data_IF_844258057571
#
_entry.id   IF_844258057571
#
_cell.length_a   1.000
_cell.length_b   1.000
_cell.length_c   1.000
_cell.angle_alpha   90.00
_cell.angle_beta   90.00
_cell.angle_gamma   90.00
#
_symmetry.space_group_name_H-M   'P 1'
#
loop_
_entity.id
_entity.type
_entity.pdbx_description
1 polymer ?
#
# COMPACT_ATOMS: atom_id res chain seq x y z
N UNK A 1 -47.93 -19.63 -29.34
CA UNK A 1 -48.33 -19.28 -27.48
C UNK A 1 -46.69 -18.71 -27.11
N UNK A 2 -45.62 -18.98 -27.53
CA UNK A 2 -44.35 -18.82 -27.13
C UNK A 2 -43.68 -17.65 -27.77
N UNK A 3 -44.24 -16.68 -28.85
CA UNK A 3 -44.24 -15.57 -29.79
C UNK A 3 -45.11 -14.71 -28.74
N UNK A 4 -45.75 -14.66 -27.78
CA UNK A 4 -46.27 -13.36 -27.49
C UNK A 4 -45.56 -13.24 -25.97
N UNK A 5 -45.08 -14.51 -25.34
CA UNK A 5 -44.59 -14.25 -23.96
C UNK A 5 -43.23 -13.48 -24.18
N UNK A 6 -42.46 -13.38 -25.32
CA UNK A 6 -41.33 -12.75 -25.99
C UNK A 6 -41.64 -11.38 -26.19
N UNK A 7 -42.39 -11.22 -26.52
CA UNK A 7 -43.26 -9.61 -26.48
C UNK A 7 -43.02 -8.98 -24.93
N UNK A 8 -43.96 -9.54 -24.04
CA UNK A 8 -44.10 -9.51 -23.37
C UNK A 8 -42.76 -9.28 -21.89
N UNK A 9 -41.45 -10.21 -22.07
CA UNK A 9 -41.00 -9.71 -21.26
C UNK A 9 -39.92 -8.73 -22.44
N UNK A 10 -40.17 -8.40 -23.22
CA UNK A 10 -38.98 -7.36 -24.21
C UNK A 10 -40.32 -5.79 -23.64
N UNK A 11 -40.83 -6.01 -23.11
CA UNK A 11 -41.89 -5.06 -22.71
C UNK A 11 -41.49 -4.55 -21.58
N UNK A 12 -40.88 -5.79 -20.75
CA UNK A 12 -40.15 -5.55 -19.30
C UNK A 12 -38.82 -4.89 -19.75
N UNK A 13 -38.75 -3.78 -20.07
CA UNK A 13 -37.09 -2.98 -20.74
C UNK A 13 -37.01 -2.23 -19.38
N UNK A 14 -36.20 -2.48 -18.28
CA UNK A 14 -35.55 -1.67 -17.85
C UNK A 14 -36.42 -0.51 -17.24
N UNK A 15 -36.65 -0.54 -16.07
CA UNK A 15 -37.22 1.18 -16.24
C UNK A 15 -36.43 2.34 -16.09
N UNK A 16 -36.42 3.21 -16.76
CA UNK A 16 -35.45 4.13 -17.46
C UNK A 16 -35.30 4.83 -15.88
N UNK A 17 -34.73 4.98 -15.32
CA UNK A 17 -34.43 5.76 -13.42
C UNK A 17 -34.91 7.20 -14.05
N UNK A 18 -35.73 7.96 -13.50
CA UNK A 18 -36.34 9.14 -13.44
C UNK A 18 -35.13 10.17 -14.10
N UNK A 19 -35.74 10.94 -14.86
CA UNK A 19 -34.16 12.09 -15.10
C UNK A 19 -34.06 12.90 -13.61
N UNK A 20 -32.84 13.05 -14.09
CA UNK A 20 -32.35 13.79 -12.53
C UNK A 20 -31.96 12.52 -11.07
N UNK A 21 -32.38 11.30 -11.35
CA UNK A 21 -32.55 10.49 -10.26
C UNK A 21 -31.12 10.25 -10.07
N UNK A 22 -30.25 9.65 -11.07
CA UNK A 22 -28.66 9.65 -10.88
C UNK A 22 -27.98 10.65 -10.19
N UNK A 23 -28.68 12.48 -11.26
CA UNK A 23 -27.72 13.37 -10.45
C UNK A 23 -28.15 14.08 -9.12
N UNK A 24 -29.18 13.29 -8.47
CA UNK A 24 -29.15 14.00 -7.41
C UNK A 24 -28.77 12.89 -6.55
N UNK A 25 -28.51 11.61 -6.63
CA UNK A 25 -27.92 10.47 -6.04
C UNK A 25 -26.55 10.84 -6.28
N UNK A 26 -25.78 11.13 -7.30
CA UNK A 26 -24.42 11.50 -7.08
C UNK A 26 -24.42 12.79 -6.37
N UNK A 27 -25.08 14.05 -6.43
CA UNK A 27 -25.45 15.02 -5.52
C UNK A 27 -25.23 14.42 -4.49
N UNK A 28 -26.27 13.83 -3.63
CA UNK A 28 -26.30 13.54 -2.16
C UNK A 28 -24.90 12.58 -1.53
N UNK A 29 -24.47 11.61 -2.83
CA UNK A 29 -23.47 11.01 -2.47
C UNK A 29 -21.86 11.36 -1.87
N UNK A 30 -21.60 12.35 -3.13
CA UNK A 30 -20.52 13.31 -3.45
C UNK A 30 -20.40 14.31 -2.37
N UNK A 31 -21.63 15.09 -2.11
CA UNK A 31 -22.07 16.24 -1.16
C UNK A 31 -21.79 15.39 0.38
N UNK A 32 -22.27 14.36 0.39
CA UNK A 32 -21.79 13.97 1.83
C UNK A 32 -20.45 12.72 2.07
N UNK A 33 -20.28 12.67 1.16
CA UNK A 33 -18.46 11.59 1.27
C UNK A 33 -17.44 12.46 1.09
N UNK A 34 -17.60 13.70 0.38
CA UNK A 34 -16.50 14.77 0.15
C UNK A 34 -15.85 15.25 1.61
N UNK A 35 -17.25 15.90 2.37
CA UNK A 35 -16.83 16.35 3.76
C UNK A 35 -16.34 15.97 4.69
N UNK A 36 -16.85 14.18 4.54
CA UNK A 36 -16.28 13.57 5.70
C UNK A 36 -15.21 12.89 5.60
N UNK A 37 -14.78 12.86 4.60
CA UNK A 37 -12.90 12.47 3.39
C UNK A 37 -12.30 13.53 4.28
N UNK A 38 -12.68 14.83 3.64
CA UNK A 38 -11.56 15.90 4.32
C UNK A 38 -11.71 16.11 5.96
N UNK A 39 -12.55 15.71 6.53
CA UNK A 39 -12.41 15.81 7.86
C UNK A 39 -11.41 14.39 8.21
N UNK A 40 -11.82 13.43 7.74
CA UNK A 40 -10.41 12.41 7.98
C UNK A 40 -9.33 12.59 7.42
N UNK A 41 -9.19 13.44 6.47
CA UNK A 41 -7.75 13.56 5.69
C UNK A 41 -7.32 14.90 6.60
N UNK A 42 -8.20 15.65 7.28
CA UNK A 42 -7.88 16.82 8.10
C UNK A 42 -7.09 16.10 9.47
N UNK A 43 -7.66 15.20 9.81
CA UNK A 43 -7.13 14.45 10.79
C UNK A 43 -5.93 13.22 10.79
N UNK A 44 -6.25 12.99 9.89
CA UNK A 44 -4.39 12.45 9.46
C UNK A 44 -3.69 13.33 9.15
N UNK A 45 -4.06 13.84 8.52
CA UNK A 45 -2.34 15.25 8.27
C UNK A 45 -2.06 15.43 9.82
N UNK A 46 -3.20 15.63 10.19
CA UNK A 46 -2.49 16.56 11.39
C UNK A 46 -1.90 15.43 12.28
N UNK A 47 -2.78 14.15 12.63
CA UNK A 47 -1.52 12.88 13.02
C UNK A 47 -0.27 12.47 12.56
N UNK A 48 -0.32 13.04 11.04
CA UNK A 48 0.90 12.47 10.79
C UNK A 48 2.20 13.54 10.78
N UNK A 49 1.53 14.68 10.72
CA UNK A 49 2.27 15.88 11.03
C UNK A 49 2.64 15.99 12.60
N UNK A 50 1.33 15.37 13.59
CA UNK A 50 2.04 15.62 14.66
C UNK A 50 3.28 14.44 15.44
N UNK A 51 3.56 13.52 14.37
CA UNK A 51 4.70 12.80 14.76
C UNK A 51 5.86 13.41 14.13
N UNK A 52 6.79 13.76 14.99
CA UNK A 52 8.47 14.45 14.89
C UNK A 52 8.47 13.66 14.08
N UNK A 53 9.35 14.03 12.49
CA UNK A 53 10.18 13.37 11.61
C UNK A 53 11.16 12.71 12.28
N UNK A 54 11.94 13.08 13.24
CA UNK A 54 12.98 12.65 13.97
C UNK A 54 12.66 11.42 14.34
N UNK A 55 11.35 10.92 14.92
CA UNK A 55 11.11 9.91 15.58
C UNK A 55 10.78 8.96 14.34
N UNK A 56 10.58 9.36 13.68
CA UNK A 56 10.15 8.51 12.14
C UNK A 56 11.59 8.24 11.76
N UNK A 57 12.17 8.93 12.00
CA UNK A 57 13.84 8.21 11.42
C UNK A 57 14.54 7.35 12.51
N UNK A 58 14.35 7.47 13.56
CA UNK A 58 14.64 6.70 14.61
C UNK A 58 14.20 4.90 14.57
N UNK A 59 12.77 5.26 13.96
CA UNK A 59 12.10 4.16 13.50
C UNK A 59 12.71 2.93 12.34
N UNK A 60 13.03 4.18 11.80
CA UNK A 60 13.21 3.16 10.49
C UNK A 60 14.45 3.10 10.48
N UNK A 61 15.90 3.48 11.17
CA UNK A 61 16.70 3.35 11.13
C UNK A 61 17.17 2.40 12.19
N UNK A 62 16.12 2.43 13.45
CA UNK A 62 16.12 1.22 14.11
C UNK A 62 15.24 -0.34 13.58
N UNK A 63 14.81 -0.25 12.72
CA UNK A 63 14.00 -1.50 11.97
C UNK A 63 15.33 -1.31 11.09
N UNK A 64 16.32 -1.12 9.97
CA UNK A 64 17.07 -1.36 9.35
C UNK A 64 18.61 -1.73 10.40
N UNK A 65 18.71 -1.15 11.23
CA UNK A 65 19.62 -1.88 12.35
C UNK A 65 19.59 -3.65 12.78
N UNK A 66 18.50 -3.54 12.88
CA UNK A 66 17.43 -5.03 13.53
C UNK A 66 17.54 -5.04 12.23
N UNK A 67 17.20 -5.22 11.15
CA UNK A 67 17.84 -6.09 10.20
C UNK A 67 18.86 -6.70 9.28
N UNK A 68 19.57 -5.33 9.33
CA UNK A 68 20.97 -5.51 9.49
C UNK A 68 21.59 -6.91 10.82
N UNK A 69 21.18 -6.65 11.86
CA UNK A 69 21.53 -7.47 12.98
C UNK A 69 20.86 -8.59 12.44
N UNK A 70 19.72 -8.83 12.41
CA UNK A 70 18.94 -10.43 12.00
C UNK A 70 19.97 -10.78 10.88
N UNK A 71 20.01 -10.11 9.93
CA UNK A 71 20.39 -10.97 8.78
C UNK A 71 22.27 -11.84 9.01
N UNK A 72 22.98 -11.12 9.91
CA UNK A 72 24.00 -11.18 10.56
C UNK A 72 24.11 -12.43 11.21
N UNK A 73 22.67 -12.42 12.33
CA UNK A 73 22.25 -13.88 12.69
C UNK A 73 21.89 -15.31 12.18
N UNK A 74 21.40 -15.15 10.42
CA UNK A 74 21.36 -16.10 9.84
C UNK A 74 22.70 -17.49 10.28
N UNK A 75 21.91 -18.59 9.82
CA UNK A 75 23.24 -19.37 9.59
C UNK A 75 23.79 -19.75 8.38
N UNK A 76 25.21 -20.11 8.30
CA UNK A 76 25.69 -19.54 7.01
C UNK A 76 25.28 -20.83 6.04
N UNK A 77 24.74 -22.02 6.41
CA UNK A 77 24.37 -23.13 5.71
C UNK A 77 23.06 -22.64 4.51
N UNK A 78 22.72 -21.84 5.48
CA UNK A 78 21.23 -21.25 4.75
C UNK A 78 21.82 -19.90 3.51
N UNK A 79 23.06 -19.47 3.93
CA UNK A 79 23.23 -18.64 2.67
C UNK A 79 24.02 -19.17 1.68
N UNK A 80 24.83 -20.04 2.00
CA UNK A 80 25.31 -20.88 0.86
C UNK A 80 24.79 -22.51 0.16
N UNK A 81 23.38 -22.68 0.41
CA UNK A 81 23.01 -23.87 0.02
C UNK A 81 22.79 -24.29 -1.25
N UNK A 82 23.74 -24.80 -1.98
CA UNK A 82 23.50 -25.21 -3.03
C UNK A 82 24.99 -24.34 -3.94
N UNK A 83 25.65 -23.96 -3.45
CA UNK A 83 27.09 -23.35 -4.02
C UNK A 83 28.16 -23.80 -3.64
N UNK A 84 28.77 -24.63 -4.41
CA UNK A 84 30.04 -25.30 -4.53
C UNK A 84 31.28 -24.05 -4.15
N UNK A 85 31.29 -23.06 -4.39
CA UNK A 85 32.22 -21.93 -4.37
C UNK A 85 32.03 -20.89 -3.01
N UNK A 86 32.77 -20.79 -2.16
CA UNK A 86 32.31 -19.63 -0.78
C UNK A 86 33.10 -18.52 -1.34
N UNK A 87 31.96 -17.34 -2.21
CA UNK A 87 32.56 -16.16 -2.53
C UNK A 87 32.11 -15.32 -1.94
N UNK A 88 32.52 -14.00 -1.47
CA UNK A 88 32.18 -13.35 -0.76
C UNK A 88 31.06 -12.35 -1.17
N UNK A 89 30.68 -12.26 -2.28
CA UNK A 89 29.79 -11.18 -3.36
C UNK A 89 28.59 -12.03 -3.26
N UNK A 90 28.58 -13.74 -3.22
CA UNK A 90 27.18 -14.75 -3.28
C UNK A 90 26.71 -14.40 -1.51
N UNK A 91 27.31 -14.08 -0.66
CA UNK A 91 27.00 -14.11 0.87
C UNK A 91 25.45 -13.29 1.22
N UNK A 92 24.48 -13.25 1.09
CA UNK A 92 23.07 -13.43 0.98
C UNK A 92 22.97 -11.57 2.22
N UNK A 93 23.64 -12.48 3.12
CA UNK A 93 24.26 -11.31 4.75
C UNK A 93 24.59 -9.95 4.08
N UNK A 94 26.21 -10.26 3.70
CA UNK A 94 26.95 -9.01 2.52
C UNK A 94 26.13 -8.30 2.03
N UNK A 95 25.53 -8.74 1.23
CA UNK A 95 24.19 -7.72 0.07
C UNK A 95 23.38 -7.17 1.14
N UNK A 96 22.70 -7.73 2.00
CA UNK A 96 21.76 -7.33 2.73
C UNK A 96 22.42 -6.26 3.50
N UNK A 97 23.11 -6.07 3.96
CA UNK A 97 24.05 -5.15 4.40
C UNK A 97 24.25 -4.18 3.95
N UNK A 98 24.84 -4.32 2.55
CA UNK A 98 25.02 -3.32 1.73
C UNK A 98 23.57 -2.61 1.16
N UNK A 99 22.74 -3.35 0.86
CA UNK A 99 21.25 -3.09 0.70
C UNK A 99 20.78 -1.27 1.09
N UNK A 100 21.24 -2.39 3.08
CA UNK A 100 20.55 -1.33 3.60
C UNK A 100 21.52 0.03 4.59
N UNK A 101 22.72 -0.23 3.83
CA UNK A 101 23.89 1.14 4.40
C UNK A 101 23.53 1.80 2.73
N UNK A 102 22.87 0.98 1.73
CA UNK A 102 22.81 2.13 0.58
C UNK A 102 21.57 2.92 0.76
N UNK A 103 20.05 2.33 1.13
CA UNK A 103 19.26 2.62 1.48
C UNK A 103 19.60 3.96 2.88
N UNK A 104 20.17 3.88 3.45
CA UNK A 104 20.14 4.90 4.69
C UNK A 104 21.03 6.13 4.04
N UNK A 105 21.85 5.83 2.88
CA UNK A 105 22.66 6.86 2.42
C UNK A 105 20.78 8.28 2.41
N UNK A 106 19.85 8.00 1.78
CA UNK A 106 18.77 8.95 0.93
C UNK A 106 18.83 9.68 2.75
N UNK A 107 17.94 8.81 3.76
CA UNK A 107 17.70 8.76 5.17
C UNK A 107 18.83 9.98 5.73
N UNK A 108 19.96 9.80 5.49
CA UNK A 108 20.98 10.84 6.21
C UNK A 108 20.80 12.27 5.46
N UNK A 109 20.97 12.30 4.47
CA UNK A 109 20.57 13.38 3.62
C UNK A 109 19.49 14.12 3.32
N UNK A 110 18.37 13.72 3.46
CA UNK A 110 17.33 14.24 3.49
C UNK A 110 15.92 14.44 4.61
#
# INVERSE_FOLDING_TARGET
MISYLWAIVSTVTEPTPPPGLIERFFKTVIGFIFPVWDGLAGVLMAALLAIPMWGVRLIVLGLLAGLAVWGMTLPRDYAFKGSPEVVWYRDVRIMAVIVIALEMIPYIVF
#
